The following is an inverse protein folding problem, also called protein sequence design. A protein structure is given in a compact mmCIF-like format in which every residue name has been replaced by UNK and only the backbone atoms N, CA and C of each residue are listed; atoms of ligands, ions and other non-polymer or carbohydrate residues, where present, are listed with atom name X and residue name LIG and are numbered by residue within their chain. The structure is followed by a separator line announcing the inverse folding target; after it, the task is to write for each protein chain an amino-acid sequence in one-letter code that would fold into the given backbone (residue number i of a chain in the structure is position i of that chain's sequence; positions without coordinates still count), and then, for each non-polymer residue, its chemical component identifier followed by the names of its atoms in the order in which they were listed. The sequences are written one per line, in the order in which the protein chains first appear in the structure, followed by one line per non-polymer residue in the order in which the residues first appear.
data_IF_972300222961
#
_entry.id   IF_972300222961
#
_cell.length_a   1.000
_cell.length_b   1.000
_cell.length_c   1.000
_cell.angle_alpha   90.00
_cell.angle_beta   90.00
_cell.angle_gamma   90.00
#
_symmetry.space_group_name_H-M   'P 1'
#
loop_
_entity.id
_entity.type
_entity.pdbx_description
1 polymer ?
#
# COMPACT_ATOMS: atom_id res chain seq x y z
N UNK A 1 -23.13 40.19 -23.65
CA UNK A 1 -23.08 38.54 -23.37
C UNK A 1 -23.63 37.57 -23.26
N UNK A 2 -23.94 37.75 -24.93
CA UNK A 2 -24.11 36.12 -25.39
C UNK A 2 -23.67 34.79 -24.95
N UNK A 3 -23.84 34.57 -24.04
CA UNK A 3 -23.04 33.02 -23.30
C UNK A 3 -23.69 32.08 -24.09
N UNK A 4 -22.81 31.19 -24.76
CA UNK A 4 -23.20 30.63 -25.91
C UNK A 4 -24.15 29.35 -25.21
N UNK A 5 -25.40 29.12 -25.89
CA UNK A 5 -26.22 27.92 -25.21
C UNK A 5 -25.67 26.92 -25.11
N UNK A 6 -25.74 26.03 -23.94
CA UNK A 6 -25.19 24.88 -23.50
C UNK A 6 -25.46 23.79 -24.60
N UNK A 7 -24.73 23.23 -24.75
CA UNK A 7 -24.01 21.84 -25.88
C UNK A 7 -24.91 20.90 -25.49
N UNK A 8 -26.34 20.05 -25.68
CA UNK A 8 -27.14 19.13 -25.37
C UNK A 8 -26.17 18.01 -24.54
N UNK A 9 -25.29 17.99 -25.96
CA UNK A 9 -24.88 16.20 -26.12
C UNK A 9 -23.31 16.77 -25.07
N UNK A 10 -23.03 17.26 -24.72
CA UNK A 10 -22.30 17.32 -23.54
C UNK A 10 -22.57 17.37 -22.25
N UNK A 11 -23.63 18.21 -22.42
CA UNK A 11 -24.61 18.86 -20.81
C UNK A 11 -24.82 16.60 -20.54
N UNK A 12 -25.84 15.91 -21.51
CA UNK A 12 -26.02 14.31 -21.04
C UNK A 12 -24.94 13.63 -20.68
N UNK A 13 -23.53 14.18 -21.40
CA UNK A 13 -22.45 12.97 -21.19
C UNK A 13 -22.06 13.41 -19.86
N UNK A 14 -22.12 14.69 -19.48
CA UNK A 14 -21.83 15.18 -17.99
C UNK A 14 -22.60 14.37 -16.78
N UNK A 15 -23.20 14.69 -17.09
CA UNK A 15 -24.85 13.71 -15.86
C UNK A 15 -24.95 12.44 -16.08
N UNK A 16 -24.55 11.65 -17.39
CA UNK A 16 -23.92 10.55 -17.34
C UNK A 16 -23.08 9.78 -16.47
N UNK A 17 -21.95 10.74 -16.71
CA UNK A 17 -20.80 10.92 -15.65
C UNK A 17 -20.93 10.64 -13.89
N UNK A 18 -21.80 11.70 -14.08
CA UNK A 18 -22.23 12.19 -12.30
C UNK A 18 -22.68 10.85 -11.87
N UNK A 19 -24.16 10.28 -12.61
CA UNK A 19 -24.80 9.27 -12.71
C UNK A 19 -24.00 8.08 -12.30
N UNK A 20 -23.13 8.01 -13.13
CA UNK A 20 -22.47 6.65 -13.18
C UNK A 20 -21.61 6.73 -12.03
N UNK A 21 -20.81 7.58 -11.60
CA UNK A 21 -19.77 7.36 -10.28
C UNK A 21 -20.86 7.65 -9.29
N UNK A 22 -22.02 7.94 -8.77
CA UNK A 22 -22.71 7.59 -7.79
C UNK A 22 -23.60 6.34 -7.52
N UNK A 23 -23.47 5.58 -8.66
CA UNK A 23 -24.29 4.31 -8.76
C UNK A 23 -22.94 3.61 -8.63
N UNK A 24 -21.51 3.68 -8.80
CA UNK A 24 -20.44 3.29 -8.58
C UNK A 24 -20.03 2.51 -6.92
N UNK A 25 -20.35 4.19 -6.31
CA UNK A 25 -20.08 4.53 -4.84
C UNK A 25 -21.43 3.57 -3.83
N UNK A 26 -22.65 3.40 -4.40
CA UNK A 26 -23.45 3.01 -4.35
C UNK A 26 -23.74 1.25 -4.16
N UNK A 27 -22.79 0.83 -5.34
CA UNK A 27 -22.63 -0.57 -5.62
C UNK A 27 -21.96 -1.25 -4.52
N UNK A 28 -22.25 -3.03 -4.31
CA UNK A 28 -21.70 -3.37 -3.65
C UNK A 28 -20.51 -4.24 -3.80
N UNK A 29 -19.46 -3.77 -4.40
CA UNK A 29 -18.39 -4.19 -5.10
C UNK A 29 -17.00 -4.43 -3.68
N UNK A 30 -16.27 -5.43 -4.06
CA UNK A 30 -15.52 -5.69 -3.08
C UNK A 30 -13.77 -6.18 -3.89
N UNK A 31 -13.39 -6.28 -3.19
CA UNK A 31 -12.10 -7.32 -4.00
C UNK A 31 -11.69 -8.70 -2.85
N UNK A 32 -11.89 -9.85 -4.03
CA UNK A 32 -11.22 -10.94 -3.15
C UNK A 32 -9.76 -11.06 -3.18
N UNK A 33 -8.79 -11.67 -2.56
CA UNK A 33 -7.72 -11.87 -2.88
C UNK A 33 -8.07 -13.74 -2.35
N UNK A 34 -6.53 -14.31 -3.00
CA UNK A 34 -6.66 -15.86 -3.06
C UNK A 34 -5.22 -15.99 -3.43
N UNK A 35 -4.47 -16.95 -3.16
CA UNK A 35 -3.27 -18.03 -3.48
C UNK A 35 -3.58 -18.00 -4.90
N UNK A 36 -2.73 -17.85 -5.63
CA UNK A 36 -2.32 -18.22 -6.97
C UNK A 36 -1.42 -18.73 -7.42
N UNK A 37 -1.63 -20.29 -7.68
CA UNK A 37 -1.24 -21.65 -7.51
C UNK A 37 0.17 -21.98 -6.35
N UNK A 38 1.34 -22.26 -6.70
CA UNK A 38 2.32 -22.55 -5.66
C UNK A 38 3.29 -21.57 -5.37
N UNK A 39 3.61 -20.76 -6.55
CA UNK A 39 4.44 -19.57 -6.21
C UNK A 39 3.72 -18.83 -5.25
N UNK A 40 4.28 -17.38 -4.79
CA UNK A 40 4.43 -16.29 -3.64
C UNK A 40 3.69 -15.30 -4.39
N UNK A 41 2.44 -15.41 -4.98
CA UNK A 41 1.97 -15.25 -5.52
C UNK A 41 0.37 -14.87 -5.32
N UNK A 42 -0.32 -13.82 -5.81
CA UNK A 42 -1.83 -13.62 -5.88
C UNK A 42 -2.98 -13.53 -6.46
N UNK A 43 -4.06 -14.03 -6.39
CA UNK A 43 -4.76 -13.12 -7.23
C UNK A 43 -5.87 -11.83 -6.50
N UNK A 44 -5.83 -11.07 -7.52
CA UNK A 44 -7.14 -10.56 -6.90
C UNK A 44 -7.93 -10.38 -7.84
N UNK A 45 -9.36 -10.45 -7.18
CA UNK A 45 -10.32 -10.47 -7.93
C UNK A 45 -11.33 -9.08 -7.87
N UNK A 46 -12.08 -8.69 -8.53
CA UNK A 46 -13.33 -7.78 -8.18
C UNK A 46 -14.51 -8.38 -8.30
N UNK A 47 -15.24 -8.57 -7.11
CA UNK A 47 -16.42 -9.18 -6.86
C UNK A 47 -17.39 -7.86 -6.74
N UNK A 48 -18.64 -8.45 -6.96
CA UNK A 48 -20.38 -7.97 -6.80
C UNK A 48 -20.75 -7.53 -7.78
N UNK A 49 -21.58 -6.80 -7.73
CA UNK A 49 -22.79 -6.72 -8.82
C UNK A 49 -22.28 -5.22 -8.82
N UNK A 50 -21.72 -5.30 -10.52
CA UNK A 50 -21.31 -3.97 -11.17
C UNK A 50 -22.77 -3.23 -11.66
N UNK A 51 -23.34 -2.09 -11.15
CA UNK A 51 -24.45 -1.42 -11.84
C UNK A 51 -24.46 -0.80 -13.18
N UNK A 52 -25.19 -0.93 -13.82
CA UNK A 52 -25.75 -1.02 -15.31
C UNK A 52 -25.41 0.54 -15.24
N UNK A 53 -24.32 0.87 -16.41
CA UNK A 53 -24.38 2.51 -16.31
C UNK A 53 -24.63 3.29 -17.74
N UNK A 54 -25.92 3.62 -17.99
CA UNK A 54 -26.23 4.40 -19.28
C UNK A 54 -25.54 5.20 -19.59
N UNK A 55 -25.22 5.96 -20.81
CA UNK A 55 -24.22 6.67 -21.52
C UNK A 55 -22.76 6.21 -21.09
N UNK A 56 -22.24 5.34 -20.85
CA UNK A 56 -21.31 5.10 -20.90
C UNK A 56 -20.64 3.76 -21.70
N UNK A 57 -19.53 3.95 -22.63
CA UNK A 57 -18.92 3.07 -23.54
C UNK A 57 -17.50 2.77 -22.93
N UNK A 58 -17.17 2.99 -22.23
CA UNK A 58 -15.74 2.16 -21.85
C UNK A 58 -15.98 2.90 -20.34
N UNK A 59 -15.60 1.22 -19.81
CA UNK A 59 -15.61 1.09 -18.12
C UNK A 59 -14.18 0.17 -17.53
N UNK A 60 -13.37 0.67 -17.08
CA UNK A 60 -12.15 -0.23 -16.73
C UNK A 60 -12.46 0.29 -15.43
N UNK A 61 -11.01 -1.23 -14.50
CA UNK A 61 -10.69 -0.89 -13.69
C UNK A 61 -9.55 -1.53 -13.50
N UNK A 62 -8.41 -0.99 -12.30
CA UNK A 62 -7.28 -1.55 -11.94
C UNK A 62 -6.63 -1.17 -10.23
N UNK A 63 -6.64 -1.54 -9.92
CA UNK A 63 -5.52 -1.59 -8.44
C UNK A 63 -4.51 -0.41 -8.70
N UNK A 64 -4.44 0.28 -8.30
CA UNK A 64 -3.53 1.42 -8.56
C UNK A 64 -2.09 1.83 -8.27
N UNK A 65 -2.22 0.01 -7.55
CA UNK A 65 -0.45 -0.69 -7.19
C UNK A 65 -0.33 -1.67 -8.51
N UNK A 66 -1.00 -1.86 -9.25
CA UNK A 66 -0.78 -2.46 -10.47
C UNK A 66 -0.58 -0.76 -12.18
N UNK A 67 0.15 -1.36 -12.96
CA UNK A 67 0.09 -0.30 -14.16
C UNK A 67 -1.75 -0.56 -14.70
N UNK A 68 -1.96 0.40 -15.21
CA UNK A 68 -2.58 0.86 -16.18
C UNK A 68 -3.27 -0.22 -17.42
N UNK A 69 -2.35 -1.06 -17.80
CA UNK A 69 -2.41 -1.80 -18.94
C UNK A 69 -2.88 -2.86 -18.57
N UNK A 70 -2.90 -3.00 -17.11
CA UNK A 70 -3.28 -4.33 -16.87
C UNK A 70 -4.68 -4.26 -15.90
N UNK A 71 -5.47 -3.20 -17.09
CA UNK A 71 -6.81 -2.91 -16.63
C UNK A 71 -7.69 -3.90 -16.76
N UNK A 72 -8.68 -4.29 -16.54
CA UNK A 72 -10.09 -4.90 -16.90
C UNK A 72 -11.41 -3.98 -17.41
N UNK A 73 -11.37 -4.75 -18.17
CA UNK A 73 -12.99 -4.19 -19.29
C UNK A 73 -14.12 -4.54 -18.46
N UNK A 74 -14.42 -3.69 -17.68
CA UNK A 74 -15.99 -3.73 -17.04
C UNK A 74 -17.48 -4.04 -17.74
N UNK A 75 -17.27 -3.16 -18.97
CA UNK A 75 -18.67 -3.50 -19.91
C UNK A 75 -18.38 -4.78 -20.40
N UNK A 76 -17.51 -5.61 -20.39
CA UNK A 76 -17.48 -7.20 -21.03
C UNK A 76 -17.51 -8.09 -19.89
N UNK A 77 -18.02 -8.16 -18.80
CA UNK A 77 -18.81 -8.47 -17.18
C UNK A 77 -19.64 -9.38 -17.94
N UNK A 78 -19.48 -10.58 -17.52
CA UNK A 78 -20.61 -11.67 -17.72
C UNK A 78 -21.26 -11.70 -16.46
N UNK A 79 -22.50 -12.32 -15.97
CA UNK A 79 -23.31 -12.06 -14.59
C UNK A 79 -22.30 -13.00 -13.44
N UNK A 80 -21.57 -13.57 -13.63
CA UNK A 80 -21.34 -14.70 -12.28
C UNK A 80 -19.61 -15.14 -11.75
N UNK A 81 -18.74 -14.68 -12.46
CA UNK A 81 -17.40 -14.37 -11.95
C UNK A 81 -16.63 -13.11 -12.25
N UNK A 82 -16.24 -13.06 -10.81
CA UNK A 82 -15.54 -11.94 -10.20
C UNK A 82 -14.21 -12.01 -11.16
N UNK A 83 -13.51 -11.01 -11.84
CA UNK A 83 -12.86 -10.75 -13.07
C UNK A 83 -11.23 -10.10 -12.21
N UNK A 84 -10.50 -11.44 -12.89
CA UNK A 84 -9.06 -11.09 -11.69
C UNK A 84 -8.29 -10.14 -12.69
N UNK A 85 -7.56 -9.63 -11.69
CA UNK A 85 -6.05 -8.58 -12.35
C UNK A 85 -5.28 -9.32 -12.73
N UNK A 86 -5.01 -10.31 -12.82
CA UNK A 86 -4.04 -11.23 -12.38
C UNK A 86 -3.42 -11.75 -11.63
N UNK A 87 -1.49 -12.52 -12.06
CA UNK A 87 -1.06 -12.48 -10.90
C UNK A 87 -0.24 -11.35 -9.94
N UNK A 88 -0.57 -11.04 -9.14
CA UNK A 88 0.30 -9.72 -8.29
C UNK A 88 1.26 -10.28 -7.15
N UNK A 89 2.09 -9.82 -6.43
CA UNK A 89 2.98 -10.05 -5.56
C UNK A 89 1.98 -9.78 -4.24
N UNK A 90 2.02 -10.34 -3.06
CA UNK A 90 1.46 -9.94 -1.82
C UNK A 90 1.43 -8.46 -1.57
N UNK A 91 2.80 -7.47 -1.89
CA UNK A 91 3.06 -5.97 -1.38
C UNK A 91 1.74 -5.66 -2.33
N UNK A 92 1.25 -5.86 -3.07
CA UNK A 92 0.54 -5.42 -4.83
C UNK A 92 -1.30 -5.18 -4.06
N UNK A 93 -1.15 -6.54 -3.37
CA UNK A 93 -2.76 -6.22 -2.79
C UNK A 93 -3.26 -4.97 -2.49
N UNK A 94 -4.45 -4.53 -2.63
CA UNK A 94 -5.13 -3.39 -2.18
C UNK A 94 -6.10 -3.34 -2.67
N UNK A 95 -7.10 -2.45 -1.77
CA UNK A 95 -8.75 -2.11 -1.98
C UNK A 95 -8.62 -0.99 -2.84
N UNK A 96 -7.81 0.09 -2.94
CA UNK A 96 -7.49 1.32 -3.73
C UNK A 96 -7.60 0.72 -5.48
N UNK A 97 -8.60 0.20 -5.79
CA UNK A 97 -9.00 0.39 -7.02
C UNK A 97 -9.53 1.77 -7.72
N UNK A 98 -8.95 1.76 -8.74
CA UNK A 98 -9.23 3.14 -9.87
C UNK A 98 -9.96 2.71 -11.21
N UNK A 99 -10.66 3.07 -11.15
CA UNK A 99 -12.09 3.09 -12.38
C UNK A 99 -11.65 4.14 -13.43
N UNK A 100 -12.10 3.88 -14.54
CA UNK A 100 -11.98 4.79 -15.72
C UNK A 100 -13.41 4.57 -16.43
N UNK A 101 -14.21 5.57 -16.52
CA UNK A 101 -15.59 5.85 -17.39
C UNK A 101 -15.20 6.92 -18.60
N UNK A 102 -15.43 6.18 -19.63
CA UNK A 102 -15.42 6.95 -20.83
C UNK A 102 -17.16 7.22 -21.46
N UNK A 103 -17.37 8.14 -21.97
CA UNK A 103 -18.89 8.64 -22.39
C UNK A 103 -18.89 7.75 -24.35
N UNK A 104 -20.29 8.28 -24.73
CA UNK A 104 -20.03 8.29 -25.73
C UNK A 104 -19.48 9.61 -26.87
N UNK A 105 -19.02 10.55 -26.06
CA UNK A 105 -18.22 11.67 -26.41
C UNK A 105 -16.63 11.42 -25.70
N UNK A 106 -15.48 11.59 -26.60
CA UNK A 106 -14.31 11.11 -26.19
C UNK A 106 -13.39 12.16 -25.40
N UNK A 107 -13.81 12.86 -25.50
CA UNK A 107 -13.59 14.63 -24.88
C UNK A 107 -14.19 14.17 -23.18
N UNK A 108 -15.15 13.67 -23.00
CA UNK A 108 -15.83 13.54 -22.27
C UNK A 108 -15.84 12.07 -21.10
N UNK A 109 -14.78 12.08 -20.18
CA UNK A 109 -13.83 11.12 -19.62
C UNK A 109 -14.14 11.11 -17.72
N UNK A 110 -14.04 10.38 -16.93
CA UNK A 110 -13.85 10.87 -15.39
C UNK A 110 -12.84 9.31 -14.90
N UNK A 111 -11.94 9.96 -13.94
CA UNK A 111 -11.40 8.81 -13.37
C UNK A 111 -11.39 8.83 -11.87
N UNK A 112 -11.81 7.99 -10.86
CA UNK A 112 -12.04 7.73 -9.98
C UNK A 112 -11.48 6.81 -9.26
N UNK A 113 -11.29 6.51 -7.61
CA UNK A 113 -10.74 5.67 -7.35
C UNK A 113 -11.19 5.18 -5.85
N UNK A 114 -12.09 3.92 -5.58
CA UNK A 114 -12.87 3.96 -4.41
C UNK A 114 -11.75 2.74 -3.66
N UNK A 115 -11.69 3.42 -2.36
CA UNK A 115 -10.92 2.69 -1.17
C UNK A 115 -12.50 0.82 -1.13
N UNK A 116 -12.42 -0.15 -1.41
CA UNK A 116 -13.06 -1.36 -1.19
C UNK A 116 -12.55 -2.11 -0.50
N UNK A 117 -13.50 -2.58 0.48
CA UNK A 117 -13.57 -3.94 0.95
C UNK A 117 -12.47 -4.80 0.58
N UNK A 118 -11.55 -5.75 1.36
CA UNK A 118 -10.81 -6.48 0.92
C UNK A 118 -10.88 -7.71 1.54
N UNK A 119 -11.35 -8.77 0.79
CA UNK A 119 -11.34 -10.54 1.93
C UNK A 119 -10.44 -11.58 1.54
N UNK A 120 -10.26 -12.34 1.97
CA UNK A 120 -9.48 -13.60 1.86
C UNK A 120 -7.78 -12.65 2.01
N UNK A 121 -7.48 -11.90 2.94
CA UNK A 121 -6.28 -11.30 3.07
C UNK A 121 -5.20 -12.54 4.10
N UNK A 122 -4.42 -13.17 3.61
CA UNK A 122 -4.01 -13.45 4.63
C UNK A 122 -3.13 -13.24 5.95
N UNK A 123 -3.81 -13.79 6.97
CA UNK A 123 -2.95 -13.46 8.25
C UNK A 123 -1.19 -13.65 8.32
N UNK A 124 -0.64 -12.86 8.50
CA UNK A 124 0.37 -12.08 8.34
C UNK A 124 1.24 -11.52 7.28
N UNK A 125 0.17 -10.72 6.64
CA UNK A 125 0.58 -9.83 5.66
C UNK A 125 1.43 -8.47 5.97
N UNK A 126 1.66 -7.99 7.16
CA UNK A 126 2.63 -6.81 7.78
C UNK A 126 3.73 -7.81 7.87
N UNK A 127 4.43 -9.16 7.96
CA UNK A 127 4.98 -9.82 7.97
C UNK A 127 5.62 -10.42 6.91
N UNK A 128 5.36 -10.68 6.06
CA UNK A 128 5.43 -10.52 4.32
C UNK A 128 5.87 -9.16 3.73
N UNK A 129 4.80 -8.61 3.83
CA UNK A 129 5.27 -6.84 3.23
C UNK A 129 7.09 -6.34 4.31
N UNK A 130 7.07 -6.65 5.61
CA UNK A 130 8.02 -6.16 6.20
C UNK A 130 9.44 -7.30 5.40
N UNK A 131 9.10 -8.45 4.74
CA UNK A 131 10.09 -9.61 4.29
C UNK A 131 10.82 -8.71 3.33
N UNK A 132 9.86 -8.65 2.23
CA UNK A 132 9.91 -7.93 0.80
C UNK A 132 10.92 -6.53 0.65
N UNK A 133 10.65 -5.38 1.95
CA UNK A 133 11.55 -4.41 1.56
C UNK A 133 12.56 -4.58 2.90
N UNK A 134 12.89 -5.53 3.53
CA UNK A 134 13.34 -5.64 4.81
C UNK A 134 14.32 -7.12 4.30
N UNK A 135 14.66 -7.59 2.72
CA UNK A 135 15.38 -8.92 2.47
C UNK A 135 16.64 -9.02 3.09
N UNK A 136 17.11 -8.10 3.65
CA UNK A 136 18.54 -8.24 4.22
C UNK A 136 18.89 -7.68 4.92
N UNK A 137 20.11 -7.77 5.70
CA UNK A 137 20.57 -7.04 7.10
C UNK A 137 20.84 -5.85 6.62
N UNK A 138 21.33 -4.83 5.71
CA UNK A 138 22.00 -4.01 5.44
C UNK A 138 19.40 -2.62 5.48
N UNK A 139 19.34 -4.10 4.88
CA UNK A 139 17.79 -3.08 5.08
C UNK A 139 17.16 -2.86 6.29
N UNK A 140 17.37 -3.83 6.84
CA UNK A 140 16.95 -4.00 8.13
C UNK A 140 17.44 -3.17 9.55
N UNK A 141 19.15 -2.59 9.04
CA UNK A 141 19.47 -1.41 9.68
C UNK A 141 18.94 -0.11 9.34
N UNK A 142 19.15 0.09 7.69
CA UNK A 142 17.87 1.25 7.25
C UNK A 142 16.80 1.46 7.64
N UNK A 143 16.01 0.67 7.57
CA UNK A 143 14.65 0.59 8.54
C UNK A 143 14.63 0.96 9.62
N UNK A 144 15.96 0.76 10.98
CA UNK A 144 15.42 0.51 12.06
C UNK A 144 16.13 2.48 12.48
N UNK A 145 16.71 2.56 11.48
CA UNK A 145 17.52 4.03 11.64
C UNK A 145 16.20 5.01 11.09
N UNK A 146 15.52 4.81 10.54
CA UNK A 146 14.54 5.74 9.94
C UNK A 146 13.53 5.55 11.11
N UNK A 147 13.36 4.18 11.84
CA UNK A 147 12.26 4.71 12.59
C UNK A 147 13.14 5.55 14.43
N UNK A 148 14.53 5.09 14.50
CA UNK A 148 14.75 5.67 15.11
C UNK A 148 14.69 7.30 15.28
N UNK A 149 15.10 7.94 14.20
CA UNK A 149 14.62 9.61 13.60
C UNK A 149 13.44 9.71 13.68
N UNK A 150 12.46 8.79 13.77
CA UNK A 150 11.20 9.44 14.04
C UNK A 150 10.31 9.97 12.44
N UNK A 151 11.09 9.46 11.29
CA UNK A 151 10.52 9.21 9.90
C UNK A 151 9.57 8.55 9.57
N UNK A 152 8.56 8.61 9.26
CA UNK A 152 7.40 7.60 9.00
C UNK A 152 8.08 6.59 7.66
N UNK A 153 8.11 5.60 7.98
CA UNK A 153 8.39 4.90 6.44
C UNK A 153 7.65 4.80 5.22
N UNK A 154 6.33 5.16 5.39
CA UNK A 154 5.73 5.21 4.42
C UNK A 154 5.95 6.39 3.23
N UNK A 155 6.59 7.49 4.37
CA UNK A 155 6.75 8.60 3.56
C UNK A 155 8.45 9.00 2.69
N UNK A 156 9.34 8.20 4.25
CA UNK A 156 11.09 7.94 3.31
C UNK A 156 10.88 6.89 1.93
N UNK A 157 10.33 6.09 1.90
CA UNK A 157 9.86 4.83 0.42
C UNK A 157 9.25 5.72 -0.66
N UNK A 158 8.36 6.47 -0.07
CA UNK A 158 7.57 7.25 -1.36
C UNK A 158 8.09 8.69 -2.23
N UNK A 159 8.99 8.98 -1.44
CA UNK A 159 9.75 10.56 -2.18
C UNK A 159 11.13 9.75 -2.35
N UNK A 160 11.37 9.71 -3.64
CA UNK A 160 12.26 9.70 -4.03
C UNK A 160 13.15 11.32 -4.21
N UNK A 161 13.91 11.18 -3.47
CA UNK A 161 15.09 12.47 -3.29
C UNK A 161 14.83 13.87 -3.13
N UNK A 162 14.50 13.97 -2.14
CA UNK A 162 13.93 14.79 -0.69
C UNK A 162 15.39 15.82 -0.34
N UNK A 163 16.69 16.48 -0.59
CA UNK A 163 17.86 16.72 -0.77
C UNK A 163 17.96 17.08 0.02
N UNK A 164 17.05 17.59 1.50
CA UNK A 164 17.12 18.33 2.39
C UNK A 164 17.07 17.36 3.82
N UNK A 165 16.74 16.08 3.81
CA UNK A 165 16.36 15.19 4.67
C UNK A 165 17.41 13.77 4.68
N UNK A 166 17.58 13.40 3.28
CA UNK A 166 18.60 12.30 3.04
C UNK A 166 19.96 12.65 3.41
N UNK A 167 20.74 13.86 3.51
CA UNK A 167 22.25 13.99 3.88
C UNK A 167 22.24 13.92 5.29
N UNK A 168 21.48 14.04 6.04
CA UNK A 168 21.89 13.43 8.10
C UNK A 168 21.99 12.51 8.02
N UNK A 169 21.48 10.98 7.74
CA UNK A 169 21.84 9.91 8.26
C UNK A 169 22.49 9.54 7.21
N UNK A 170 23.12 9.02 6.36
CA UNK A 170 24.12 9.14 5.31
C UNK A 170 25.13 9.70 5.71
N UNK A 171 25.41 10.63 6.40
CA UNK A 171 26.17 11.44 7.03
C UNK A 171 26.33 10.94 8.53
N UNK A 172 25.81 10.47 9.07
CA UNK A 172 26.00 9.91 10.40
C UNK A 172 26.47 8.50 10.57
N UNK A 173 26.12 7.84 9.18
CA UNK A 173 26.37 6.54 9.44
C UNK A 173 27.77 6.69 8.94
N UNK A 174 28.06 7.78 7.54
CA UNK A 174 29.66 7.58 7.26
C UNK A 174 30.81 8.10 8.19
N UNK A 175 30.19 9.04 9.15
CA UNK A 175 30.39 9.39 10.41
C UNK A 175 30.69 8.35 11.40
N UNK A 176 29.99 7.00 11.71
CA UNK A 176 30.30 6.35 12.17
C UNK A 176 29.95 5.95 13.19
N UNK A 177 28.62 6.92 13.62
CA UNK A 177 27.51 7.16 14.40
C UNK A 177 27.15 5.36 15.00
N UNK A 178 27.24 4.80 16.05
CA UNK A 178 26.92 2.81 16.20
C UNK A 178 25.80 3.01 16.36
N UNK A 179 24.59 2.73 15.99
CA UNK A 179 23.91 2.02 16.14
C UNK A 179 23.12 2.06 17.94
N UNK A 180 24.12 1.28 18.63
CA UNK A 180 24.11 1.32 20.17
C UNK A 180 24.05 3.06 20.65
N UNK A 181 24.36 3.64 19.89
CA UNK A 181 24.25 5.44 20.44
C UNK A 181 23.42 5.61 20.46
N UNK A 182 22.73 5.47 19.47
CA UNK A 182 21.23 5.92 18.89
C UNK A 182 20.48 5.41 19.76
N UNK A 183 19.92 4.29 19.34
CA UNK A 183 19.00 3.49 20.53
C UNK A 183 19.28 3.46 22.14
N UNK A 184 20.30 4.05 22.78
CA UNK A 184 20.60 4.84 23.93
C UNK A 184 19.87 6.09 23.93
N UNK A 185 20.44 6.93 23.01
CA UNK A 185 19.80 8.44 22.95
C UNK A 185 18.07 8.15 22.66
N UNK A 186 17.70 7.40 21.76
CA UNK A 186 15.93 6.99 22.12
C UNK A 186 15.26 6.95 22.60
N UNK A 187 15.97 5.49 23.79
CA UNK A 187 15.52 5.41 24.80
C UNK A 187 15.76 6.42 25.92
N UNK A 188 16.77 7.58 25.66
CA UNK A 188 16.57 8.94 26.66
C UNK A 188 16.03 9.86 26.14
N UNK A 189 15.50 9.76 25.32
CA UNK A 189 14.45 11.27 24.36
C UNK A 189 13.19 10.81 24.10
N UNK A 190 13.14 9.61 23.76
CA UNK A 190 11.38 9.09 23.22
C UNK A 190 11.44 7.83 22.97
N UNK A 191 11.24 7.29 24.20
CA UNK A 191 10.81 5.71 24.49
C UNK A 191 9.88 4.89 23.82
N UNK A 192 9.68 5.80 23.24
CA UNK A 192 7.82 5.09 22.51
C UNK A 192 7.93 4.72 21.07
N UNK A 193 9.06 5.83 20.58
CA UNK A 193 9.72 4.99 19.16
C UNK A 193 10.77 3.42 19.65
N UNK A 194 10.94 2.98 20.76
CA UNK A 194 11.67 1.64 20.59
C UNK A 194 10.00 0.75 20.73
N UNK A 195 8.92 0.80 21.23
CA UNK A 195 7.99 0.47 20.64
C UNK A 195 7.58 -0.25 19.77
N UNK A 196 8.21 0.65 18.42
CA UNK A 196 7.78 0.43 17.07
C UNK A 196 9.14 -0.59 16.43
N UNK A 197 10.13 0.10 17.35
CA UNK A 197 11.81 -1.17 16.94
C UNK A 197 11.17 -2.81 17.26
N UNK A 198 10.59 -2.93 18.51
CA UNK A 198 10.12 -4.00 19.49
C UNK A 198 8.78 -4.65 18.19
N UNK A 199 8.46 -4.02 17.81
CA UNK A 199 7.09 -4.66 17.17
C UNK A 199 7.67 -5.03 16.04
N UNK A 200 8.62 -4.59 14.71
CA UNK A 200 9.15 -5.35 14.03
C UNK A 200 10.61 -6.11 13.68
N UNK A 201 11.21 -6.01 15.32
CA UNK A 201 11.88 -7.18 15.70
C UNK A 201 10.93 -8.67 15.90
N UNK A 202 10.29 -8.45 16.48
CA UNK A 202 9.11 -9.65 16.80
C UNK A 202 8.38 -9.93 15.74
N UNK A 203 8.13 -9.11 14.51
CA UNK A 203 7.24 -9.36 13.60
C UNK A 203 8.36 -10.53 12.61
N UNK A 204 9.60 -9.56 11.78
CA UNK A 204 10.45 -10.08 11.59
C UNK A 204 11.37 -11.75 12.34
N UNK A 205 11.45 -11.81 13.67
CA UNK A 205 11.62 -12.90 14.33
C UNK A 205 10.61 -13.93 14.19
N UNK A 206 9.19 -13.89 14.60
CA UNK A 206 8.30 -14.95 13.98
C UNK A 206 7.81 -15.69 12.44
N UNK A 207 9.05 -14.98 11.62
CA UNK A 207 8.65 -15.59 10.25
C UNK A 207 9.94 -16.25 9.92
N UNK A 208 9.54 -17.08 9.19
CA UNK A 208 10.45 -18.45 8.21
C UNK A 208 11.60 -17.38 7.37
N UNK A 209 12.45 -17.51 8.07
CA UNK A 209 14.02 -17.07 7.28
C UNK A 209 14.15 -15.91 8.31
N UNK A 210 13.37 -14.96 9.15
CA UNK A 210 13.96 -14.01 10.12
C UNK A 210 15.48 -13.65 10.31
N UNK A 211 15.71 -15.45 11.09
CA UNK A 211 17.05 -14.95 11.31
C UNK A 211 18.59 -14.62 10.60
N UNK A 212 17.96 -14.53 9.13
CA UNK A 212 19.10 -14.33 8.32
C UNK A 212 18.91 -12.56 8.15
N UNK A 213 17.79 -12.35 8.45
CA UNK A 213 17.35 -10.32 8.83
C UNK A 213 17.87 -9.90 9.88
N UNK A 214 17.16 -10.20 11.00
CA UNK A 214 17.53 -9.66 12.68
C UNK A 214 18.40 -10.99 12.98
N UNK A 215 19.76 -10.61 13.12
CA UNK A 215 21.26 -11.70 13.31
C UNK A 215 20.93 -11.79 15.24
N UNK A 216 21.77 -13.22 15.50
CA UNK A 216 21.66 -13.63 16.69
C UNK A 216 22.54 -12.47 17.68
N UNK A 217 23.11 -11.38 17.60
CA UNK A 217 23.85 -10.33 17.90
C UNK A 217 23.23 -9.11 18.26
N UNK A 218 22.12 -9.03 17.36
CA UNK A 218 21.20 -8.17 17.24
C UNK A 218 20.32 -8.39 18.26
N UNK A 219 19.76 -9.69 18.31
CA UNK A 219 19.00 -9.95 19.44
C UNK A 219 19.38 -10.22 20.85
N UNK A 220 20.19 -9.90 20.47
CA UNK A 220 21.40 -10.31 22.41
C UNK A 220 21.47 -9.00 22.88
N UNK A 221 21.61 -7.63 21.94
CA UNK A 221 21.97 -6.38 21.74
C UNK A 221 20.21 -6.06 22.19
N UNK A 222 19.58 -6.29 21.68
CA UNK A 222 18.09 -5.55 21.87
C UNK A 222 17.54 -6.04 23.28
N UNK A 223 18.00 -7.43 23.68
CA UNK A 223 17.34 -7.80 25.07
C UNK A 223 17.64 -6.88 26.11
N UNK A 224 19.00 -6.15 26.14
CA UNK A 224 19.07 -5.15 27.04
C UNK A 224 18.34 -4.06 26.84
N UNK A 225 17.30 -3.87 26.35
CA UNK A 225 16.36 -2.65 25.96
C UNK A 225 15.36 -3.16 26.45
N UNK A 226 14.95 -4.10 25.90
CA UNK A 226 13.39 -4.91 26.20
C UNK A 226 13.50 -4.88 27.90
N UNK A 227 14.44 -5.37 28.22
CA UNK A 227 13.93 -5.39 29.99
C UNK A 227 14.07 -3.52 30.06
N UNK A 228 14.71 -2.82 29.93
CA UNK A 228 15.17 -1.65 30.15
C UNK A 228 13.73 -0.66 29.91
N UNK A 229 13.24 -0.89 28.72
CA UNK A 229 11.45 -0.77 28.36
C UNK A 229 10.42 -1.29 29.60
N UNK A 230 10.27 -2.48 29.96
CA UNK A 230 9.81 -3.46 30.57
C UNK A 230 10.10 -2.60 32.39
N UNK A 231 11.49 -2.04 32.74
CA UNK A 231 11.44 -1.96 33.99
C UNK A 231 10.79 -0.28 34.56
N UNK A 232 10.74 0.43 33.08
CA UNK A 232 9.65 1.69 33.25
C UNK A 232 8.33 1.74 33.02
N UNK A 233 7.59 0.87 32.55
CA UNK A 233 6.39 0.68 32.45
C UNK A 233 5.70 0.05 33.26
N UNK A 234 6.43 -0.90 33.98
CA UNK A 234 5.70 -1.08 35.71
C UNK A 234 6.16 -0.18 36.85
#
# INVERSE_FOLDING_TARGET
DDKPEPDPDLTAAEEALYNARRALVEANIKVACAPWGDEDRWSLKLEGELPTLEGIKEFRAWPITIPEDRSLDLLLFGENQGTDFGPITLAAITGLIAFELKTNRPDVATKLVLNLPIEGLPEGREAEIYRTIINNQDAFFRYLLLLLNGEEPGRALGNGSDPNGSGSWEHRISNGVGLLEELTRTYSTSPERLEDVDKIVRDLTEVSGGEAVVTPEFLELWSVFEKALGSRNG
#
